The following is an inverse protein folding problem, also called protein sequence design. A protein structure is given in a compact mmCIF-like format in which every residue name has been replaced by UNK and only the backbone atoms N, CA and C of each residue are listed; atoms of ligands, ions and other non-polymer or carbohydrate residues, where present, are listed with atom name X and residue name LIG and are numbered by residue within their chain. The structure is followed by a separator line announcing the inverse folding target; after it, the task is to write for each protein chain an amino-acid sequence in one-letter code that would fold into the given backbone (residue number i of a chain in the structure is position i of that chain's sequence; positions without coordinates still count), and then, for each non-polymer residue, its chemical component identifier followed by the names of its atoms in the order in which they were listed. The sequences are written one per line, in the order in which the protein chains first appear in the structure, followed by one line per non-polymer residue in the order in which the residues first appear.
data_IF_415224234139
#
_entry.id   IF_415224234139
#
_cell.length_a   1.000
_cell.length_b   1.000
_cell.length_c   1.000
_cell.angle_alpha   90.00
_cell.angle_beta   90.00
_cell.angle_gamma   90.00
#
_symmetry.space_group_name_H-M   'P 1'
#
loop_
_entity.id
_entity.type
_entity.pdbx_description
1 polymer ?
#
# COMPACT_ATOMS: atom_id res chain seq x y z
N UNK A 1 12.41 -1.64 76.56
CA UNK A 1 13.11 -1.24 75.45
C UNK A 1 12.58 -0.99 73.82
N UNK A 2 11.51 0.09 74.39
CA UNK A 2 11.62 1.27 73.51
C UNK A 2 11.90 1.07 72.19
N UNK A 3 10.88 2.11 71.48
CA UNK A 3 9.84 2.96 71.71
C UNK A 3 9.17 2.72 70.33
N UNK A 4 7.90 2.93 70.55
CA UNK A 4 6.91 3.89 70.42
C UNK A 4 6.90 4.17 69.03
N UNK A 5 5.47 4.36 68.62
CA UNK A 5 4.68 5.68 68.03
C UNK A 5 5.34 5.94 66.53
N UNK A 6 4.49 6.39 65.88
CA UNK A 6 2.95 6.71 65.39
C UNK A 6 2.38 6.35 63.61
N UNK A 7 1.15 6.09 63.72
CA UNK A 7 -0.23 6.11 63.95
C UNK A 7 -0.39 7.49 63.67
N UNK A 8 -1.40 7.23 62.59
CA UNK A 8 -2.47 7.99 62.43
C UNK A 8 -3.10 7.75 61.10
N UNK A 9 -3.94 7.12 61.20
CA UNK A 9 -5.60 7.68 60.92
C UNK A 9 -6.29 8.68 59.95
N UNK A 10 -7.35 8.96 59.24
CA UNK A 10 -8.34 8.69 60.18
C UNK A 10 -9.14 7.85 58.61
N UNK A 11 -10.21 6.72 59.04
CA UNK A 11 -11.32 5.89 58.55
C UNK A 11 -12.36 7.19 58.25
N UNK A 12 -13.22 7.33 57.12
CA UNK A 12 -14.27 6.56 56.88
C UNK A 12 -15.82 7.16 57.11
N UNK A 13 -16.85 6.47 56.45
CA UNK A 13 -18.40 6.75 56.53
C UNK A 13 -18.66 7.91 55.44
N UNK A 14 -19.41 7.60 54.38
CA UNK A 14 -20.56 6.80 53.80
C UNK A 14 -21.47 7.28 54.12
N UNK A 15 -22.49 7.23 52.94
CA UNK A 15 -24.26 8.59 53.03
C UNK A 15 -24.41 8.45 51.66
N UNK A 16 -24.90 7.14 51.38
CA UNK A 16 -26.28 7.37 50.27
C UNK A 16 -27.16 8.63 50.15
N UNK A 17 -27.82 9.02 48.75
CA UNK A 17 -29.30 9.37 49.23
C UNK A 17 -29.35 10.84 48.16
N UNK A 18 -29.91 10.75 46.79
CA UNK A 18 -31.18 11.05 46.23
C UNK A 18 -30.92 12.06 45.49
N UNK A 19 -32.03 11.39 44.46
CA UNK A 19 -32.35 12.27 43.36
C UNK A 19 -32.96 13.92 43.49
N UNK A 20 -32.84 15.10 42.28
CA UNK A 20 -34.01 15.55 41.47
C UNK A 20 -33.68 16.99 41.34
N UNK A 21 -33.89 16.88 40.13
CA UNK A 21 -34.73 18.05 39.30
C UNK A 21 -33.68 19.11 38.72
N UNK A 22 -33.69 19.00 37.56
CA UNK A 22 -34.23 20.34 36.52
C UNK A 22 -34.75 21.37 36.53
N UNK A 23 -33.33 22.08 36.31
CA UNK A 23 -34.14 23.65 36.18
C UNK A 23 -33.49 24.38 35.15
N UNK A 24 -34.04 24.39 34.17
CA UNK A 24 -33.78 25.30 32.54
C UNK A 24 -33.74 26.90 33.15
N UNK A 25 -32.67 27.69 32.83
CA UNK A 25 -32.62 29.30 32.82
C UNK A 25 -32.79 29.59 31.51
N UNK A 26 -33.72 30.06 30.53
CA UNK A 26 -34.00 30.97 29.58
C UNK A 26 -33.49 32.29 29.67
N UNK A 27 -32.20 32.61 28.89
CA UNK A 27 -32.50 34.33 28.53
C UNK A 27 -32.58 34.46 27.73
N UNK A 28 -33.39 35.39 26.63
CA UNK A 28 -33.84 36.05 25.54
C UNK A 28 -32.86 37.29 25.45
N UNK A 29 -32.65 37.63 24.10
CA UNK A 29 -32.43 38.87 23.53
C UNK A 29 -33.59 39.10 22.21
N UNK A 30 -33.81 40.16 22.42
CA UNK A 30 -34.69 41.09 20.93
C UNK A 30 -34.34 42.24 21.27
N UNK A 31 -34.57 43.44 20.19
CA UNK A 31 -33.77 43.34 19.04
C UNK A 31 -32.88 44.67 18.41
N UNK A 32 -32.75 44.83 17.19
CA UNK A 32 -32.55 45.44 16.29
C UNK A 32 -30.90 46.00 16.62
N UNK A 33 -30.56 46.81 15.12
CA UNK A 33 -30.75 47.35 14.27
C UNK A 33 -29.21 47.12 13.10
N UNK A 34 -29.51 47.00 11.86
CA UNK A 34 -28.88 47.60 10.35
C UNK A 34 -27.55 47.31 10.28
N UNK A 35 -27.28 46.61 9.04
CA UNK A 35 -26.75 47.47 8.03
C UNK A 35 -25.64 47.09 8.05
N UNK A 36 -25.08 46.33 6.63
CA UNK A 36 -25.28 46.51 4.96
C UNK A 36 -23.63 45.21 3.94
N UNK A 37 -24.83 44.71 3.12
CA UNK A 37 -24.40 44.28 1.85
C UNK A 37 -23.84 42.69 2.58
N UNK A 38 -24.69 41.78 1.57
CA UNK A 38 -24.51 41.80 0.10
C UNK A 38 -23.13 40.97 -0.36
N UNK A 39 -22.95 39.94 -0.57
CA UNK A 39 -24.02 38.97 -2.00
C UNK A 39 -23.69 37.20 -2.06
N UNK A 40 -25.00 37.26 -1.81
CA UNK A 40 -25.10 35.10 -2.80
C UNK A 40 -24.10 33.88 -2.61
N UNK A 41 -25.11 33.42 -1.77
CA UNK A 41 -25.00 31.56 -1.78
C UNK A 41 -26.40 31.62 -2.11
N UNK A 42 -26.54 30.88 -3.54
CA UNK A 42 -27.80 30.48 -3.67
C UNK A 42 -27.63 28.60 -3.40
N UNK A 43 -28.40 28.68 -2.62
CA UNK A 43 -28.68 26.59 -2.13
C UNK A 43 -29.59 26.63 -3.21
N UNK A 44 -29.49 25.39 -4.00
CA UNK A 44 -30.26 24.59 -4.20
C UNK A 44 -30.30 23.17 -3.64
N UNK A 45 -31.74 22.87 -2.95
CA UNK A 45 -31.73 21.61 -2.66
C UNK A 45 -31.95 20.92 -2.98
N UNK A 46 -31.41 19.78 -3.31
CA UNK A 46 -31.20 18.55 -4.20
C UNK A 46 -31.03 16.88 -3.52
N UNK A 47 -32.00 16.13 -2.62
CA UNK A 47 -31.57 15.34 -2.27
C UNK A 47 -31.81 14.12 -3.05
N UNK A 48 -30.54 13.60 -3.22
CA UNK A 48 -30.41 12.65 -4.22
C UNK A 48 -30.21 11.31 -3.93
N UNK A 49 -31.33 10.60 -4.21
CA UNK A 49 -31.51 9.40 -3.30
C UNK A 49 -30.61 8.04 -3.94
N UNK A 50 -30.18 7.43 -3.41
CA UNK A 50 -28.27 6.63 -3.78
C UNK A 50 -30.01 5.25 -4.12
N UNK A 51 -29.54 4.84 -5.60
CA UNK A 51 -30.08 3.70 -6.05
C UNK A 51 -29.80 2.15 -4.59
N UNK A 52 -31.18 2.01 -4.26
CA UNK A 52 -31.30 0.73 -3.43
C UNK A 52 -30.87 -0.56 -4.39
N UNK A 53 -30.02 -0.99 -4.85
CA UNK A 53 -29.73 -2.23 -5.67
C UNK A 53 -30.21 -3.68 -5.01
N UNK A 54 -31.57 -4.37 -5.17
CA UNK A 54 -32.07 -5.29 -4.84
C UNK A 54 -30.85 -6.47 -4.98
N UNK A 55 -31.20 -7.72 -4.31
CA UNK A 55 -30.26 -8.75 -4.73
C UNK A 55 -30.50 -9.15 -6.28
N UNK A 56 -29.34 -9.42 -6.80
CA UNK A 56 -29.89 -10.77 -8.02
C UNK A 56 -29.11 -11.62 -8.09
N UNK A 57 -29.65 -12.86 -7.65
CA UNK A 57 -29.50 -14.44 -7.65
C UNK A 57 -29.42 -14.63 -9.13
N UNK A 58 -28.65 -15.19 -8.98
CA UNK A 58 -27.95 -14.94 -10.78
C UNK A 58 -26.59 -15.27 -10.59
N UNK A 59 -25.85 -16.37 -11.16
CA UNK A 59 -24.52 -16.68 -11.53
C UNK A 59 -24.03 -16.07 -12.49
N UNK A 60 -23.21 -14.99 -12.48
CA UNK A 60 -22.36 -14.08 -13.45
C UNK A 60 -21.60 -14.89 -13.53
N UNK A 61 -20.90 -15.62 -14.26
CA UNK A 61 -19.44 -15.89 -14.89
C UNK A 61 -19.19 -14.71 -15.31
N UNK A 62 -18.05 -14.28 -15.27
CA UNK A 62 -17.34 -13.16 -16.16
C UNK A 62 -17.06 -13.91 -17.03
N UNK A 63 -17.05 -12.90 -18.37
CA UNK A 63 -16.96 -13.43 -19.87
C UNK A 63 -15.90 -13.40 -20.11
N UNK A 64 -15.02 -14.72 -20.41
CA UNK A 64 -13.81 -15.20 -20.80
C UNK A 64 -13.25 -14.39 -22.04
N UNK A 65 -12.12 -13.75 -21.96
CA UNK A 65 -11.66 -12.47 -22.77
C UNK A 65 -11.07 -13.54 -24.11
N UNK A 66 -12.18 -12.75 -25.31
CA UNK A 66 -12.23 -13.27 -26.76
C UNK A 66 -11.01 -13.92 -27.39
N UNK A 67 -11.02 -15.63 -27.03
CA UNK A 67 -9.43 -15.98 -28.13
C UNK A 67 -8.77 -16.58 -26.89
N UNK A 68 -9.27 -16.94 -25.46
CA UNK A 68 -8.26 -17.69 -24.77
C UNK A 68 -8.71 -19.00 -24.97
N UNK A 69 -7.86 -20.36 -25.01
CA UNK A 69 -8.41 -21.73 -25.17
C UNK A 69 -8.30 -22.05 -23.18
N UNK A 70 -8.83 -23.14 -22.96
CA UNK A 70 -9.40 -23.49 -22.01
C UNK A 70 -7.64 -24.30 -21.69
N UNK A 71 -7.34 -24.40 -22.36
CA UNK A 71 -5.64 -25.31 -22.41
C UNK A 71 -4.87 -24.30 -21.92
N UNK A 72 -4.82 -23.24 -22.95
CA UNK A 72 -3.88 -22.02 -22.29
C UNK A 72 -4.09 -21.50 -20.38
N UNK A 73 -5.39 -21.45 -20.23
CA UNK A 73 -5.91 -20.95 -18.47
C UNK A 73 -5.39 -21.89 -18.02
N UNK A 74 -5.76 -23.66 -18.16
CA UNK A 74 -5.23 -24.85 -17.75
C UNK A 74 -3.50 -24.65 -17.15
N UNK A 75 -2.59 -24.28 -18.53
CA UNK A 75 -1.13 -24.10 -18.39
C UNK A 75 -0.77 -22.82 -17.50
N UNK A 76 -1.53 -21.72 -17.48
CA UNK A 76 -1.18 -20.72 -16.90
C UNK A 76 -1.38 -20.98 -15.10
N UNK A 77 -2.46 -21.75 -14.77
CA UNK A 77 -2.90 -22.06 -13.59
C UNK A 77 -1.98 -23.19 -12.94
N UNK A 78 -1.43 -24.12 -14.03
CA UNK A 78 -0.55 -24.85 -13.61
C UNK A 78 1.06 -24.33 -13.57
N UNK A 79 1.25 -23.43 -13.88
CA UNK A 79 2.40 -22.60 -14.01
C UNK A 79 2.53 -21.84 -12.62
N UNK A 80 1.40 -21.22 -12.07
CA UNK A 80 1.11 -20.36 -10.91
C UNK A 80 1.17 -21.09 -9.44
N UNK A 81 0.85 -22.37 -10.06
CA UNK A 81 0.72 -23.43 -8.87
C UNK A 81 2.04 -23.37 -8.40
N UNK A 82 3.21 -23.51 -9.28
CA UNK A 82 4.46 -23.64 -8.74
C UNK A 82 5.21 -21.98 -8.80
N UNK A 83 4.41 -21.13 -8.98
CA UNK A 83 5.17 -19.59 -8.78
C UNK A 83 4.11 -18.62 -9.04
N UNK A 84 3.50 -18.26 -7.78
CA UNK A 84 2.89 -17.58 -7.22
C UNK A 84 2.79 -16.06 -7.84
N UNK A 85 1.70 -15.58 -7.43
CA UNK A 85 1.98 -13.83 -7.37
C UNK A 85 1.86 -13.14 -6.69
N UNK A 86 2.95 -12.40 -6.72
CA UNK A 86 3.48 -11.13 -5.92
C UNK A 86 3.58 -10.24 -5.70
N UNK A 87 2.12 -9.40 -5.21
CA UNK A 87 1.26 -8.44 -5.85
C UNK A 87 1.72 -6.94 -5.16
N UNK A 88 2.34 -6.16 -5.51
CA UNK A 88 2.89 -4.72 -4.97
C UNK A 88 2.30 -3.58 -4.20
N UNK A 89 0.97 -3.99 -4.57
CA UNK A 89 -0.28 -2.88 -3.78
C UNK A 89 -1.35 -3.30 -3.89
N UNK A 90 -1.71 -3.10 -2.73
CA UNK A 90 -3.65 -3.73 -2.60
C UNK A 90 -3.90 -2.47 -1.99
N UNK A 91 -5.05 -1.29 -1.88
CA UNK A 91 -5.85 -0.66 -1.23
C UNK A 91 -6.61 -0.82 -0.54
N UNK A 92 -6.89 -2.19 -0.02
CA UNK A 92 -7.99 -3.21 0.81
C UNK A 92 -7.89 -2.01 2.25
N UNK A 93 -6.96 -2.22 2.83
CA UNK A 93 -7.41 -1.64 4.10
C UNK A 93 -8.43 -0.39 4.58
N UNK A 94 -7.96 0.19 3.16
CA UNK A 94 -8.75 2.04 3.47
C UNK A 94 -9.95 1.20 3.40
N UNK A 95 -10.31 0.75 2.11
CA UNK A 95 -11.76 0.34 1.94
C UNK A 95 -12.33 -0.50 2.98
N UNK A 96 -11.70 -1.90 3.46
CA UNK A 96 -12.29 -2.06 5.06
C UNK A 96 -12.74 -1.35 5.70
N UNK A 97 -11.85 0.23 6.23
CA UNK A 97 -11.85 0.83 7.12
C UNK A 97 -13.62 1.45 7.50
N UNK A 98 -13.66 1.75 6.03
CA UNK A 98 -15.17 1.99 5.93
C UNK A 98 -16.39 0.71 5.91
N UNK A 99 -16.28 -0.34 6.26
CA UNK A 99 -16.67 -1.41 5.93
C UNK A 99 -17.37 -1.36 7.48
N UNK A 100 -18.38 -1.91 8.02
CA UNK A 100 -18.97 -2.12 9.39
C UNK A 100 -18.73 -3.73 9.88
N UNK A 101 -18.76 -4.10 8.28
CA UNK A 101 -18.23 -5.90 8.80
C UNK A 101 -18.43 -6.28 7.50
N UNK A 102 -17.00 -7.15 7.93
CA UNK A 102 -16.76 -8.19 6.51
C UNK A 102 -16.07 -9.37 6.97
N UNK A 103 -16.33 -10.46 5.77
CA UNK A 103 -16.07 -11.38 6.04
C UNK A 103 -14.96 -12.00 4.94
N UNK A 104 -13.65 -12.15 4.84
CA UNK A 104 -12.57 -11.70 3.78
C UNK A 104 -12.10 -13.41 3.50
N UNK A 105 -12.40 -14.52 4.64
CA UNK A 105 -12.23 -16.22 3.92
C UNK A 105 -13.69 -16.55 3.62
N UNK A 106 -14.52 -16.50 3.65
CA UNK A 106 -15.86 -16.72 2.65
C UNK A 106 -16.12 -15.91 1.17
N UNK A 107 -15.62 -14.29 1.42
CA UNK A 107 -15.75 -13.76 0.33
C UNK A 107 -16.68 -12.24 0.38
N UNK A 108 -16.28 -11.15 -0.26
CA UNK A 108 -17.06 -10.20 0.45
C UNK A 108 -16.95 -9.46 -1.14
N UNK A 109 -18.50 -8.98 -1.49
CA UNK A 109 -18.77 -8.48 -2.54
C UNK A 109 -18.39 -6.71 -2.90
N UNK A 110 -18.45 -6.38 -1.60
CA UNK A 110 -18.23 -4.92 -1.32
C UNK A 110 -16.45 -4.70 -2.08
N UNK A 111 -15.79 -5.70 -2.15
CA UNK A 111 -14.42 -5.59 -2.94
C UNK A 111 -13.67 -6.14 -3.72
N UNK A 112 -12.56 -5.76 -3.95
CA UNK A 112 -12.17 -6.61 -5.60
C UNK A 112 -11.10 -7.86 -5.29
N UNK A 113 -10.64 -7.50 -3.68
CA UNK A 113 -9.74 -8.68 -3.11
C UNK A 113 -10.22 -9.19 -2.09
N UNK A 114 -10.57 -11.08 -1.65
CA UNK A 114 -10.49 -11.54 -0.87
C UNK A 114 -9.91 -13.12 -0.78
N UNK A 115 -9.87 -13.83 0.24
CA UNK A 115 -9.05 -14.78 0.30
C UNK A 115 -9.58 -15.86 -0.96
N UNK A 116 -11.07 -16.10 -1.35
CA UNK A 116 -11.44 -17.39 -2.19
C UNK A 116 -11.06 -16.45 -3.46
N UNK A 117 -10.57 -15.24 -3.67
CA UNK A 117 -10.22 -14.50 -5.12
C UNK A 117 -8.73 -14.76 -5.17
N UNK A 118 -7.85 -14.35 -4.20
CA UNK A 118 -6.42 -14.37 -3.94
C UNK A 118 -6.21 -15.84 -4.70
N UNK A 119 -6.56 -16.72 -4.06
CA UNK A 119 -6.81 -18.27 -3.92
C UNK A 119 -6.52 -18.97 -5.37
N UNK A 120 -7.83 -18.33 -6.11
CA UNK A 120 -8.23 -18.48 -7.49
C UNK A 120 -7.17 -17.87 -8.57
N UNK A 121 -6.63 -16.68 -8.14
CA UNK A 121 -5.66 -16.04 -8.87
C UNK A 121 -3.92 -16.07 -8.52
N UNK A 122 -3.95 -17.25 -7.81
CA UNK A 122 -3.13 -17.89 -7.04
C UNK A 122 -1.38 -16.54 -6.39
N UNK A 123 -2.48 -15.67 -5.79
CA UNK A 123 -1.66 -14.94 -4.94
C UNK A 123 -0.63 -15.64 -3.86
N UNK A 124 0.36 -14.96 -3.86
CA UNK A 124 1.39 -15.89 -2.41
C UNK A 124 1.82 -15.19 -1.92
N UNK A 125 1.73 -13.68 -2.07
CA UNK A 125 2.07 -12.64 -1.19
C UNK A 125 1.46 -11.75 -1.84
N UNK A 126 1.09 -10.42 -0.81
CA UNK A 126 1.07 -8.97 -1.23
C UNK A 126 0.88 -8.07 -0.39
N UNK A 127 1.23 -6.53 -0.61
CA UNK A 127 1.67 -5.45 -0.31
C UNK A 127 0.39 -4.69 0.00
N UNK A 128 0.11 -4.77 1.22
CA UNK A 128 -1.09 -3.53 1.95
C UNK A 128 -0.45 -2.55 1.89
N UNK A 129 -1.06 -1.56 1.25
CA UNK A 129 -1.06 -0.26 1.10
C UNK A 129 -1.61 0.65 2.51
N UNK A 130 -0.47 1.64 3.01
CA UNK A 130 -0.29 2.00 3.91
C UNK A 130 -0.85 3.47 3.24
N UNK A 131 -0.94 3.95 2.21
CA UNK A 131 -1.03 5.38 1.81
C UNK A 131 -2.35 5.67 2.15
N UNK A 132 -2.35 6.70 2.97
CA UNK A 132 -3.89 7.46 3.19
C UNK A 132 -4.13 8.51 1.94
N UNK A 133 -5.12 9.07 2.13
CA UNK A 133 -5.90 10.22 1.55
C UNK A 133 -4.58 11.39 1.43
N UNK A 134 -4.65 12.52 0.36
CA UNK A 134 -4.34 13.55 0.26
C UNK A 134 -4.25 15.08 1.37
N UNK A 135 -3.24 15.05 1.44
CA UNK A 135 -3.46 16.59 2.40
C UNK A 135 -3.34 16.10 4.36
N UNK A 136 -3.08 14.95 3.85
CA UNK A 136 -2.52 14.71 5.70
C UNK A 136 -1.50 15.01 5.66
N UNK A 137 -0.68 16.02 6.70
CA UNK A 137 0.85 16.03 6.96
C UNK A 137 1.00 15.99 8.45
N UNK A 138 2.12 16.20 8.47
CA UNK A 138 2.53 16.03 9.93
C UNK A 138 1.99 14.89 11.38
N UNK A 139 1.89 15.56 12.59
CA UNK A 139 1.35 14.30 13.49
C UNK A 139 -0.02 14.33 13.01
N UNK A 140 -1.11 14.38 12.39
CA UNK A 140 -1.88 13.86 11.93
C UNK A 140 -1.65 12.64 10.93
N UNK A 141 -0.55 12.99 10.07
CA UNK A 141 -0.61 11.77 8.68
C UNK A 141 -0.10 10.64 9.65
N UNK A 142 1.27 10.49 10.79
CA UNK A 142 2.01 10.07 11.60
C UNK A 142 0.45 9.03 12.45
N UNK A 143 -0.22 9.44 13.18
CA UNK A 143 -1.40 9.14 14.21
C UNK A 143 -2.63 8.48 13.00
N UNK A 144 -2.79 8.44 11.42
CA UNK A 144 -3.48 7.75 10.74
C UNK A 144 -2.90 6.65 10.15
N UNK A 145 -1.63 6.87 10.00
CA UNK A 145 -0.68 5.65 9.24
C UNK A 145 -0.62 4.99 10.60
N UNK A 146 -0.44 5.06 12.12
CA UNK A 146 -0.47 4.02 13.14
C UNK A 146 -1.52 3.08 13.39
N UNK A 147 -2.72 4.16 12.86
CA UNK A 147 -4.61 3.54 12.89
C UNK A 147 -4.97 2.37 11.66
N UNK A 148 -4.12 2.87 10.34
CA UNK A 148 -4.31 1.99 9.43
C UNK A 148 -3.16 0.79 9.41
N UNK A 149 -2.31 0.67 10.36
CA UNK A 149 -1.09 -0.49 10.84
C UNK A 149 -1.55 -1.30 11.25
N UNK A 150 -2.33 -0.55 12.48
CA UNK A 150 -3.52 -1.63 13.44
C UNK A 150 -4.52 -2.30 12.57
N UNK A 151 -5.33 -1.35 11.90
CA UNK A 151 -6.24 -2.43 11.30
C UNK A 151 -6.08 -3.74 10.03
N UNK A 152 -4.82 -3.04 10.02
CA UNK A 152 -4.18 -4.23 8.78
C UNK A 152 -4.05 -5.28 9.73
N UNK A 153 -3.09 -5.29 10.79
CA UNK A 153 -2.64 -6.14 11.89
C UNK A 153 -4.05 -6.80 12.03
N UNK A 154 -4.79 -6.12 12.92
CA UNK A 154 -6.46 -7.05 13.06
C UNK A 154 -6.91 -7.63 11.75
N UNK A 155 -7.02 -7.10 10.77
CA UNK A 155 -7.67 -8.18 9.63
C UNK A 155 -6.87 -9.31 9.60
N UNK A 156 -5.35 -9.24 9.39
CA UNK A 156 -4.40 -10.38 9.11
C UNK A 156 -4.76 -11.56 10.44
N UNK A 157 -4.89 -11.10 11.64
CA UNK A 157 -4.77 -11.61 13.10
C UNK A 157 -6.50 -12.48 12.71
N UNK A 158 -7.51 -11.86 12.30
CA UNK A 158 -8.54 -12.18 12.52
C UNK A 158 -9.05 -13.09 11.38
N UNK A 159 -7.92 -13.31 10.55
CA UNK A 159 -8.43 -14.27 9.62
C UNK A 159 -6.81 -15.03 8.87
N UNK A 160 -6.52 -16.09 10.05
CA UNK A 160 -5.68 -16.90 10.27
C UNK A 160 -5.68 -18.01 9.22
N UNK A 161 -6.46 -18.33 8.39
CA UNK A 161 -6.87 -19.75 7.83
C UNK A 161 -6.10 -19.20 6.83
N UNK A 162 -6.66 -17.88 5.57
CA UNK A 162 -6.05 -17.05 4.80
C UNK A 162 -4.86 -16.14 4.73
N UNK A 163 -4.55 -15.54 5.75
CA UNK A 163 -3.82 -14.47 5.80
C UNK A 163 -2.51 -14.72 6.97
N UNK A 164 -1.47 -14.05 6.59
CA UNK A 164 -0.25 -14.22 7.28
C UNK A 164 0.34 -12.97 7.33
N UNK A 165 1.10 -12.28 8.42
CA UNK A 165 1.99 -11.09 8.36
C UNK A 165 3.03 -11.55 8.16
N UNK A 166 3.79 -10.85 7.73
CA UNK A 166 5.15 -11.65 6.60
C UNK A 166 6.32 -10.40 6.42
N UNK A 167 7.56 -10.62 6.99
CA UNK A 167 8.67 -9.59 7.12
C UNK A 167 9.74 -9.95 6.74
N UNK A 168 10.01 -11.07 5.87
CA UNK A 168 10.69 -11.57 5.27
C UNK A 168 10.62 -12.23 4.24
N UNK A 169 11.58 -12.46 2.51
CA UNK A 169 11.20 -13.41 1.50
C UNK A 169 11.35 -14.66 2.51
N UNK A 170 11.71 -14.95 3.28
CA UNK A 170 11.50 -16.80 3.70
C UNK A 170 10.22 -16.82 4.35
N UNK A 171 9.77 -15.89 5.02
CA UNK A 171 8.49 -16.13 5.99
C UNK A 171 7.37 -15.96 4.30
N UNK A 172 7.40 -15.21 3.33
CA UNK A 172 6.54 -15.07 2.42
C UNK A 172 6.59 -16.73 1.97
N UNK A 173 7.74 -17.25 1.60
CA UNK A 173 7.55 -18.76 1.26
C UNK A 173 7.12 -19.67 2.23
N UNK A 174 7.50 -19.61 3.67
CA UNK A 174 6.91 -20.37 4.91
C UNK A 174 4.90 -20.52 4.28
N UNK A 175 4.25 -18.75 4.17
CA UNK A 175 3.27 -17.98 4.35
C UNK A 175 2.79 -19.31 3.16
N UNK A 176 3.22 -19.46 2.01
CA UNK A 176 2.43 -20.16 0.92
C UNK A 176 2.45 -21.41 0.88
N UNK A 177 3.73 -22.22 1.70
CA UNK A 177 4.02 -23.23 2.06
C UNK A 177 2.77 -24.21 3.31
N UNK A 178 2.08 -22.83 3.84
CA UNK A 178 1.16 -23.17 4.82
C UNK A 178 -0.51 -22.89 3.61
N UNK A 179 -0.54 -22.41 2.38
CA UNK A 179 -1.68 -22.40 2.00
C UNK A 179 -2.44 -21.13 2.60
N UNK A 180 -1.71 -19.67 2.86
CA UNK A 180 -2.22 -18.66 3.34
C UNK A 180 -1.04 -17.34 2.38
N UNK A 181 -1.96 -16.61 1.97
CA UNK A 181 -0.85 -15.25 1.36
C UNK A 181 -0.51 -14.45 2.09
N UNK A 182 0.77 -14.36 2.25
CA UNK A 182 2.06 -13.60 2.92
C UNK A 182 1.60 -11.65 2.86
N UNK A 183 1.40 -11.26 3.32
CA UNK A 183 0.90 -9.58 3.89
C UNK A 183 1.80 -9.07 4.20
N UNK A 184 2.69 -8.24 3.37
CA UNK A 184 3.70 -6.98 3.56
C UNK A 184 2.98 -5.99 3.31
N UNK A 185 3.48 -5.19 4.80
CA UNK A 185 2.94 -3.39 5.25
C UNK A 185 3.76 -2.75 4.15
N UNK A 186 2.69 -2.07 3.57
CA UNK A 186 3.34 -0.91 2.82
C UNK A 186 2.90 -0.87 1.26
N UNK A 187 3.21 -0.23 0.73
CA UNK A 187 4.10 1.45 0.60
C UNK A 187 2.88 2.28 1.62
N UNK A 188 3.83 2.78 2.54
CA UNK A 188 2.87 4.73 2.88
C UNK A 188 3.93 5.21 2.34
N UNK A 189 2.95 6.65 2.63
CA UNK A 189 3.41 7.51 1.96
C UNK A 189 4.50 7.96 3.12
N UNK A 190 5.29 9.52 2.13
CA UNK A 190 6.83 9.70 3.35
C UNK A 190 6.05 10.75 4.74
N UNK A 191 4.93 11.30 4.27
CA UNK A 191 4.53 11.84 5.38
C UNK A 191 4.26 11.50 6.74
N UNK A 192 3.63 10.09 6.49
CA UNK A 192 3.93 8.88 7.90
C UNK A 192 5.21 9.16 8.47
N UNK A 193 6.08 9.42 8.46
CA UNK A 193 7.08 9.48 9.06
C UNK A 193 7.45 11.15 9.97
N UNK A 194 6.40 12.07 9.58
CA UNK A 194 6.49 13.09 10.36
C UNK A 194 8.07 13.83 10.47
N UNK A 195 8.94 13.97 9.46
CA UNK A 195 10.40 14.22 9.21
C UNK A 195 10.87 13.35 9.99
N UNK A 196 10.89 12.84 11.06
CA UNK A 196 11.47 12.12 12.29
C UNK A 196 12.12 10.46 11.49
N UNK A 197 13.24 10.32 11.51
CA UNK A 197 14.07 8.97 11.73
C UNK A 197 14.13 8.13 12.17
N UNK A 198 13.34 8.78 13.97
CA UNK A 198 13.12 8.30 14.86
C UNK A 198 11.53 7.04 14.68
N UNK A 199 10.48 7.83 13.93
CA UNK A 199 9.81 7.32 13.87
C UNK A 199 9.66 6.44 12.52
N UNK A 200 10.04 6.67 11.47
CA UNK A 200 10.53 5.66 10.41
C UNK A 200 10.77 4.25 11.15
N UNK A 201 11.95 4.39 11.88
CA UNK A 201 12.59 3.06 13.21
C UNK A 201 11.68 2.69 14.03
N UNK A 202 10.54 3.02 14.28
CA UNK A 202 9.19 2.90 15.11
C UNK A 202 7.98 2.18 14.10
N UNK A 203 8.28 2.69 12.85
CA UNK A 203 7.04 2.11 12.08
C UNK A 203 7.68 0.91 11.68
N UNK A 204 8.92 0.69 11.03
CA UNK A 204 9.58 -0.49 11.08
C UNK A 204 9.80 -1.40 11.70
N UNK A 205 9.86 -0.97 13.18
CA UNK A 205 9.51 -2.26 14.39
C UNK A 205 7.79 -2.39 13.94
N UNK A 206 7.14 -1.86 13.76
CA UNK A 206 5.42 -2.23 13.72
C UNK A 206 5.13 -2.93 12.52
N UNK A 207 6.37 -3.30 11.36
CA UNK A 207 5.66 -4.24 10.45
C UNK A 207 5.99 -3.43 8.90
N UNK A 208 6.68 -1.68 8.75
CA UNK A 208 6.28 -1.18 7.66
C UNK A 208 7.66 -2.10 6.97
N UNK A 209 7.59 -2.23 5.93
CA UNK A 209 8.44 -2.98 4.43
C UNK A 209 8.84 -1.69 3.61
N UNK A 210 8.10 -0.96 3.05
CA UNK A 210 8.06 -0.19 1.96
C UNK A 210 7.55 1.50 2.47
N UNK A 211 8.60 2.44 1.68
CA UNK A 211 8.24 3.84 1.98
C UNK A 211 8.21 4.75 0.70
N UNK A 212 7.09 5.45 0.16
CA UNK A 212 6.94 6.20 -0.72
C UNK A 212 7.79 7.52 -0.97
N UNK A 213 9.00 7.71 -1.36
CA UNK A 213 9.33 8.72 -1.47
C UNK A 213 9.16 10.01 -2.33
N UNK A 214 7.85 10.21 -2.00
CA UNK A 214 7.66 12.02 -2.46
C UNK A 214 6.66 12.72 -1.91
N UNK A 215 6.27 13.75 -2.69
CA UNK A 215 5.29 14.90 -1.95
C UNK A 215 5.51 15.19 -0.49
N UNK A 216 6.94 15.36 -0.33
CA UNK A 216 7.72 15.93 0.86
C UNK A 216 8.03 16.88 0.90
N UNK A 217 8.42 17.75 1.71
CA UNK A 217 9.55 18.93 1.64
C UNK A 217 10.93 18.31 1.36
N UNK A 218 11.45 17.16 1.78
CA UNK A 218 12.82 17.11 1.38
C UNK A 218 12.48 15.52 0.23
N UNK A 219 11.63 15.75 -0.87
CA UNK A 219 11.43 14.69 -1.83
C UNK A 219 10.91 15.18 -2.73
N UNK A 220 10.91 15.85 -3.06
CA UNK A 220 9.68 16.40 -4.48
C UNK A 220 10.78 16.94 -5.75
N UNK A 221 9.88 18.16 -6.40
CA UNK A 221 10.36 18.63 -7.94
C UNK A 221 11.77 19.11 -7.74
N UNK A 222 12.44 19.32 -6.42
CA UNK A 222 13.97 19.96 -6.81
C UNK A 222 14.61 18.24 -6.23
N UNK A 223 14.18 17.31 -6.44
CA UNK A 223 14.90 16.05 -5.83
C UNK A 223 14.81 15.93 -4.28
N UNK A 224 16.06 15.09 -3.50
CA UNK A 224 16.46 14.75 -2.24
C UNK A 224 17.29 15.52 -1.89
N UNK A 225 16.81 16.34 -0.60
CA UNK A 225 17.80 17.28 0.03
C UNK A 225 18.63 16.41 1.19
N UNK A 226 19.35 16.99 1.96
CA UNK A 226 20.06 16.30 2.79
C UNK A 226 19.36 15.17 3.63
N UNK A 227 18.51 15.82 4.09
CA UNK A 227 17.62 15.46 5.13
C UNK A 227 17.35 14.07 4.22
N UNK A 228 16.52 14.19 3.34
CA UNK A 228 16.29 13.25 2.41
C UNK A 228 16.82 11.83 1.87
N UNK A 229 17.96 12.49 1.62
CA UNK A 229 19.09 11.52 1.33
C UNK A 229 19.57 10.75 2.52
N UNK A 230 19.39 11.49 3.93
CA UNK A 230 19.66 10.56 5.28
C UNK A 230 18.38 9.70 5.60
N UNK A 231 17.06 10.00 5.23
CA UNK A 231 15.96 9.06 5.49
C UNK A 231 16.83 8.15 4.24
N UNK A 232 16.33 8.07 3.02
CA UNK A 232 16.88 6.26 2.58
C UNK A 232 18.47 5.91 2.67
N UNK A 233 19.14 6.27 3.45
CA UNK A 233 20.44 5.75 3.63
C UNK A 233 19.68 5.28 4.99
N UNK A 234 19.04 6.11 6.02
CA UNK A 234 18.14 4.93 7.03
C UNK A 234 17.29 3.76 6.75
N UNK A 235 16.40 4.38 5.72
CA UNK A 235 16.17 3.24 5.51
C UNK A 235 16.26 1.95 5.07
N UNK A 236 17.92 1.93 3.78
CA UNK A 236 18.40 1.06 3.56
C UNK A 236 19.65 0.17 4.72
N UNK A 237 19.49 1.12 5.99
CA UNK A 237 20.14 0.53 7.09
C UNK A 237 18.60 -0.44 7.94
N UNK A 238 17.92 -0.17 7.85
CA UNK A 238 16.92 -0.76 8.48
C UNK A 238 15.75 -1.54 7.67
N UNK A 239 16.23 -1.80 6.91
CA UNK A 239 15.52 -2.67 6.23
C UNK A 239 14.14 -2.21 5.32
N UNK A 240 14.16 -1.03 5.16
CA UNK A 240 12.85 -0.31 4.60
C UNK A 240 13.06 -0.38 3.01
N UNK A 241 12.34 -0.51 2.00
CA UNK A 241 12.37 -0.21 0.71
C UNK A 241 11.81 1.12 0.20
N UNK A 242 12.42 1.63 -0.28
CA UNK A 242 12.29 3.00 -1.12
C UNK A 242 11.09 2.63 -2.27
N UNK A 243 9.94 3.28 -1.86
CA UNK A 243 9.47 3.31 -3.39
C UNK A 243 9.45 4.72 -3.81
N UNK A 244 9.49 4.78 -5.15
CA UNK A 244 8.84 6.11 -5.73
C UNK A 244 8.44 6.32 -6.94
N UNK A 245 7.04 5.40 -6.77
CA UNK A 245 5.86 5.66 -7.28
C UNK A 245 5.51 7.07 -7.31
N UNK A 246 4.81 7.45 -8.52
CA UNK A 246 4.71 8.98 -8.46
C UNK A 246 5.78 10.21 -8.18
N UNK A 247 6.82 9.75 -7.59
CA UNK A 247 7.76 10.86 -7.29
C UNK A 247 8.32 11.65 -8.76
N UNK A 248 9.05 12.95 -8.39
CA UNK A 248 9.33 13.59 -9.73
C UNK A 248 10.62 13.25 -10.06
N UNK A 249 11.17 12.89 -11.27
CA UNK A 249 12.25 12.62 -12.30
C UNK A 249 13.48 13.23 -11.22
N UNK A 250 13.74 14.01 -10.63
CA UNK A 250 14.96 14.44 -9.62
C UNK A 250 14.74 13.52 -8.33
N UNK A 251 13.73 13.26 -7.93
CA UNK A 251 13.82 12.50 -6.48
C UNK A 251 13.44 11.39 -6.98
N UNK A 252 13.32 10.45 -7.98
CA UNK A 252 13.63 9.55 -8.55
C UNK A 252 15.06 9.18 -8.56
N UNK A 253 15.68 9.80 -9.71
CA UNK A 253 17.26 9.53 -9.65
C UNK A 253 17.89 9.59 -8.73
N UNK A 254 17.99 10.70 -7.93
CA UNK A 254 18.86 10.90 -6.67
C UNK A 254 18.59 9.81 -5.67
N UNK A 255 17.00 9.35 -5.72
CA UNK A 255 16.96 7.85 -4.91
C UNK A 255 17.68 7.01 -5.42
N UNK A 256 17.71 6.61 -6.45
CA UNK A 256 18.61 5.83 -7.11
C UNK A 256 20.10 5.35 -7.39
N UNK A 257 20.96 7.07 -6.71
CA UNK A 257 21.92 7.46 -6.72
C UNK A 257 22.22 7.04 -5.50
N UNK A 258 21.35 7.36 -4.42
CA UNK A 258 21.79 7.33 -2.91
C UNK A 258 21.40 5.76 -2.40
N UNK A 259 20.43 5.37 -2.85
CA UNK A 259 20.41 3.63 -2.23
C UNK A 259 21.07 2.62 -2.83
N UNK A 260 21.72 1.95 -1.49
CA UNK A 260 22.38 0.60 -1.60
C UNK A 260 21.39 -0.39 -1.64
N UNK A 261 19.88 -0.37 -1.70
CA UNK A 261 18.81 -1.40 -1.62
C UNK A 261 18.12 -1.37 -3.12
N UNK A 262 17.46 -2.07 -3.40
CA UNK A 262 16.76 -2.28 -4.79
C UNK A 262 15.87 -1.06 -4.50
N UNK A 263 15.15 -0.32 -5.05
CA UNK A 263 14.29 0.87 -5.17
C UNK A 263 12.70 0.49 -6.07
N UNK A 264 11.95 0.38 -5.26
CA UNK A 264 10.67 -0.02 -5.96
C UNK A 264 9.56 1.00 -6.90
N UNK A 265 9.18 0.73 -7.72
CA UNK A 265 8.25 1.51 -8.34
C UNK A 265 6.74 0.84 -8.32
N UNK A 266 6.04 0.65 -6.70
CA UNK A 266 5.22 -0.29 -7.02
C UNK A 266 3.85 -0.10 -7.50
N UNK A 267 3.59 1.34 -8.34
CA UNK A 267 2.23 1.32 -8.91
C UNK A 267 3.10 2.38 -10.66
N UNK A 268 3.91 1.84 -11.21
CA UNK A 268 4.03 2.82 -12.32
C UNK A 268 3.99 1.77 -13.64
N UNK A 269 3.92 2.38 -14.67
CA UNK A 269 3.99 1.35 -16.20
C UNK A 269 4.62 2.32 -17.14
N UNK A 270 5.19 2.07 -18.11
CA UNK A 270 5.53 2.69 -19.23
C UNK A 270 4.87 4.09 -20.05
N UNK A 271 5.31 5.19 -19.69
CA UNK A 271 4.64 6.07 -20.20
C UNK A 271 5.24 6.49 -21.53
N UNK A 272 5.92 5.16 -22.45
CA UNK A 272 6.00 5.59 -24.01
C UNK A 272 4.68 5.46 -24.52
N UNK A 273 4.14 3.91 -24.04
CA UNK A 273 2.83 3.61 -24.14
C UNK A 273 1.60 4.16 -23.64
N UNK A 274 1.59 5.08 -22.57
CA UNK A 274 0.58 5.68 -22.37
C UNK A 274 0.92 6.74 -21.20
N UNK A 275 0.89 8.04 -21.95
CA UNK A 275 1.74 9.11 -21.10
C UNK A 275 0.97 8.97 -19.86
N UNK A 276 1.09 9.15 -18.70
CA UNK A 276 0.01 9.05 -17.04
C UNK A 276 1.63 10.05 -16.76
N UNK A 277 1.50 10.68 -15.53
CA UNK A 277 2.02 11.30 -14.56
C UNK A 277 3.16 10.26 -14.00
N UNK A 278 2.20 9.29 -13.42
CA UNK A 278 2.94 8.09 -12.53
C UNK A 278 3.81 6.83 -13.54
N UNK A 279 3.59 7.08 -14.82
CA UNK A 279 4.32 6.52 -15.59
C UNK A 279 5.45 6.62 -15.91
N UNK A 280 6.73 5.70 -15.68
CA UNK A 280 8.11 5.78 -16.36
C UNK A 280 8.40 6.18 -18.06
N UNK A 281 9.24 7.64 -17.85
CA UNK A 281 9.90 7.58 -19.32
C UNK A 281 11.12 6.78 -19.24
N UNK A 282 11.12 5.98 -20.63
CA UNK A 282 12.37 4.61 -20.68
C UNK A 282 13.41 5.16 -20.31
N UNK A 283 14.10 6.46 -20.03
CA UNK A 283 15.13 6.79 -19.84
C UNK A 283 15.31 6.22 -18.35
N UNK A 284 14.36 6.51 -17.35
CA UNK A 284 13.98 6.57 -15.85
C UNK A 284 13.67 4.81 -16.01
N UNK A 285 13.53 4.13 -17.07
CA UNK A 285 13.12 2.62 -16.50
C UNK A 285 14.67 2.21 -16.82
N UNK A 286 15.49 2.37 -17.82
CA UNK A 286 16.76 2.13 -18.08
C UNK A 286 18.10 2.04 -16.96
N UNK A 287 17.26 3.30 -16.49
CA UNK A 287 18.34 4.26 -14.79
C UNK A 287 17.95 2.60 -13.80
N UNK A 288 16.36 2.53 -13.70
CA UNK A 288 16.13 1.51 -12.66
C UNK A 288 16.52 0.37 -12.87
N UNK A 289 16.64 -0.13 -13.90
CA UNK A 289 17.02 -1.03 -14.50
C UNK A 289 18.54 -1.77 -13.86
N UNK A 290 19.47 -0.44 -14.38
CA UNK A 290 20.90 -0.55 -13.97
C UNK A 290 21.10 -0.79 -12.71
N UNK A 291 20.33 0.43 -11.49
CA UNK A 291 20.19 0.34 -10.45
C UNK A 291 19.57 -1.20 -9.35
N UNK A 292 19.01 -2.06 -10.31
CA UNK A 292 18.17 -3.84 -10.10
C UNK A 292 17.25 -3.34 -9.09
N UNK A 293 16.74 -2.26 -9.56
CA UNK A 293 15.25 -2.01 -8.87
C UNK A 293 14.39 -2.63 -9.24
N UNK A 294 12.78 -2.53 -9.25
CA UNK A 294 11.96 -3.09 -9.58
C UNK A 294 10.78 -2.22 -9.83
N UNK A 295 10.10 -2.54 -10.94
CA UNK A 295 8.92 -1.67 -11.74
C UNK A 295 7.68 -2.70 -11.82
N UNK A 296 6.85 -2.70 -11.00
CA UNK A 296 5.52 -3.52 -10.68
C UNK A 296 4.23 -2.51 -11.75
N UNK A 297 4.11 -3.00 -12.50
CA UNK A 297 3.11 -3.00 -13.59
C UNK A 297 1.45 -2.63 -13.20
N UNK A 298 1.07 -1.94 -12.56
CA UNK A 298 -0.25 -1.56 -11.92
C UNK A 298 -1.57 -2.62 -13.21
N UNK A 299 -2.23 -2.82 -12.46
CA UNK A 299 -3.44 -3.45 -13.44
C UNK A 299 -4.55 -2.49 -13.73
N UNK A 300 -4.12 -0.48 -13.72
CA UNK A 300 -5.08 0.11 -13.89
C UNK A 300 -5.33 0.64 -15.48
N UNK A 301 -6.83 0.94 -15.53
CA UNK A 301 -7.12 1.42 -16.62
C UNK A 301 -6.58 2.63 -17.02
N UNK A 302 -6.23 3.40 -16.12
CA UNK A 302 -5.58 4.54 -16.39
C UNK A 302 -4.34 4.86 -16.64
N UNK A 303 -3.33 3.71 -16.52
CA UNK A 303 -2.37 3.46 -16.35
C UNK A 303 -1.84 2.85 -17.58
N UNK A 304 -2.45 2.11 -17.68
CA UNK A 304 -2.19 0.66 -18.62
C UNK A 304 -2.80 0.88 -20.09
N UNK A 305 -4.32 0.71 -19.62
CA UNK A 305 -5.19 0.20 -20.73
C UNK A 305 -6.39 -0.05 -20.51
N UNK A 306 -7.67 -0.17 -20.92
CA UNK A 306 -8.85 -0.91 -20.96
C UNK A 306 -8.65 -2.75 -20.72
N UNK A 307 -7.45 -3.14 -21.88
CA UNK A 307 -7.47 -4.51 -22.04
C UNK A 307 -6.24 -5.35 -21.47
N UNK A 308 -6.50 -6.70 -21.08
CA UNK A 308 -5.35 -7.48 -20.85
C UNK A 308 -4.38 -7.29 -21.61
N UNK A 309 -4.29 -6.98 -23.20
CA UNK A 309 -3.42 -7.06 -24.17
C UNK A 309 -2.23 -5.45 -23.60
N UNK A 310 -3.17 -4.25 -23.49
CA UNK A 310 -2.14 -3.31 -22.77
C UNK A 310 -1.34 -3.50 -21.57
N UNK A 311 -2.09 -3.90 -20.70
CA UNK A 311 -0.92 -3.97 -19.62
C UNK A 311 0.02 -5.43 -19.79
N UNK A 312 -0.29 -6.27 -20.78
CA UNK A 312 1.21 -7.13 -21.33
C UNK A 312 1.50 -5.97 -22.24
N UNK A 313 1.40 -5.32 -22.84
CA UNK A 313 2.35 -4.65 -24.07
C UNK A 313 3.03 -3.89 -22.80
N UNK A 314 2.62 -3.54 -21.50
CA UNK A 314 3.32 -2.58 -20.87
C UNK A 314 4.22 -3.49 -20.08
N UNK A 315 4.29 -4.50 -20.09
CA UNK A 315 4.71 -5.71 -18.94
C UNK A 315 6.04 -5.77 -20.29
N UNK A 316 6.25 -6.01 -21.14
CA UNK A 316 6.68 -6.17 -22.24
C UNK A 316 7.33 -5.16 -22.82
N UNK A 317 7.47 -3.93 -22.45
CA UNK A 317 8.08 -2.96 -22.65
C UNK A 317 9.07 -2.82 -22.06
N UNK A 318 8.57 -2.63 -19.97
CA UNK A 318 9.45 -2.39 -18.99
C UNK A 318 10.31 -3.82 -19.01
N UNK A 319 10.11 -4.60 -19.63
CA UNK A 319 11.05 -5.90 -19.91
C UNK A 319 12.11 -5.71 -20.23
N UNK A 320 12.05 -5.24 -21.66
CA UNK A 320 12.76 -4.92 -22.92
C UNK A 320 13.23 -3.97 -22.23
N UNK A 321 13.12 -2.75 -21.95
CA UNK A 321 14.26 -1.60 -21.22
C UNK A 321 14.68 -2.02 -19.76
N UNK A 322 14.16 -2.73 -18.44
CA UNK A 322 14.89 -2.53 -17.24
C UNK A 322 15.27 -3.80 -17.17
N UNK A 323 14.81 -4.88 -18.53
CA UNK A 323 15.25 -6.03 -17.89
C UNK A 323 14.79 -6.94 -17.29
N UNK A 324 14.31 -8.07 -17.55
CA UNK A 324 13.37 -9.24 -16.91
C UNK A 324 13.30 -9.60 -15.32
N UNK A 325 14.41 -9.03 -14.44
CA UNK A 325 15.03 -9.07 -13.21
C UNK A 325 14.11 -8.07 -12.58
N UNK A 326 13.36 -7.07 -13.25
CA UNK A 326 13.52 -5.32 -13.42
C UNK A 326 11.75 -4.83 -13.46
N UNK A 327 10.75 -6.47 -13.97
CA UNK A 327 9.39 -6.37 -14.09
C UNK A 327 8.48 -6.72 -12.63
N UNK A 328 7.41 -6.29 -12.83
CA UNK A 328 6.64 -6.85 -11.55
C UNK A 328 5.54 -6.85 -11.59
N UNK A 329 4.40 -7.24 -10.81
CA UNK A 329 3.11 -7.13 -10.92
C UNK A 329 2.45 -6.38 -9.70
N UNK A 330 1.46 -4.99 -9.77
CA UNK A 330 1.03 -4.70 -9.05
C UNK A 330 -0.69 -4.71 -9.60
N UNK A 331 -1.69 -5.34 -8.95
CA UNK A 331 -3.26 -5.63 -8.71
C UNK A 331 -3.62 -4.06 -8.85
N UNK A 332 -2.91 -3.37 -7.80
CA UNK A 332 -3.80 -1.92 -7.26
C UNK A 332 -5.51 -2.39 -7.29
N UNK A 333 -5.87 -3.77 -7.08
CA UNK A 333 -7.05 -3.62 -6.64
C UNK A 333 -7.26 -3.09 -5.09
N UNK A 334 -8.56 -2.73 -5.15
CA UNK A 334 -9.36 -1.63 -3.80
C UNK A 334 -8.69 -0.01 -3.52
N UNK A 335 -8.30 0.27 -4.91
CA UNK A 335 -7.46 1.77 -4.31
C UNK A 335 -8.47 2.57 -5.45
N UNK A 336 -9.54 2.44 -5.57
CA UNK A 336 -10.53 3.12 -6.32
C UNK A 336 -10.26 3.38 -7.74
N UNK A 337 -9.64 2.92 -8.31
CA UNK A 337 -9.13 2.81 -9.80
C UNK A 337 -9.92 2.02 -10.88
N UNK A 338 -10.12 2.17 -11.82
CA UNK A 338 -10.79 1.55 -12.52
C UNK A 338 -9.72 0.42 -13.14
N UNK A 339 -10.36 -0.52 -13.57
CA UNK A 339 -9.80 -2.23 -13.88
C UNK A 339 -9.67 -1.98 -15.37
N UNK A 340 -8.38 -2.76 -15.96
CA UNK A 340 -9.18 -3.44 -17.32
C UNK A 340 -9.85 -4.23 -17.06
N UNK A 341 -10.83 -4.65 -18.46
CA UNK A 341 -11.82 -5.29 -18.62
C UNK A 341 -12.23 -6.83 -18.17
N UNK A 342 -10.94 -7.53 -18.59
CA UNK A 342 -10.07 -8.85 -18.38
C UNK A 342 -9.42 -9.06 -16.94
N UNK A 343 -9.36 -7.84 -16.05
CA UNK A 343 -8.74 -8.14 -14.81
C UNK A 343 -9.49 -7.50 -14.21
N UNK A 344 -10.44 -7.67 -13.49
CA UNK A 344 -11.32 -7.08 -12.97
C UNK A 344 -11.35 -7.05 -11.21
N UNK A 345 -10.85 -8.12 -10.75
CA UNK A 345 -10.45 -8.73 -9.29
C UNK A 345 -9.30 -9.33 -9.10
N UNK A 346 -8.78 -9.82 -7.89
CA UNK A 346 -8.02 -10.31 -7.51
C UNK A 346 -7.66 -12.07 -7.98
N UNK A 347 -9.10 -12.39 -8.48
CA UNK A 347 -8.76 -13.60 -9.34
C UNK A 347 -8.30 -13.67 -10.81
N UNK A 348 -7.45 -12.64 -11.35
CA UNK A 348 -7.79 -12.63 -12.48
C UNK A 348 -6.34 -12.93 -13.35
N UNK A 349 -5.27 -13.02 -12.88
CA UNK A 349 -4.10 -12.94 -12.87
C UNK A 349 -3.29 -14.23 -13.92
N UNK A 350 -4.48 -15.43 -13.82
CA UNK A 350 -4.15 -16.79 -14.54
C UNK A 350 -4.54 -16.36 -16.06
N UNK A 351 -5.36 -14.88 -16.33
CA UNK A 351 -5.61 -14.61 -17.84
C UNK A 351 -4.43 -13.87 -18.60
N UNK A 352 -3.91 -13.16 -17.26
CA UNK A 352 -2.52 -12.15 -17.45
C UNK A 352 -1.41 -13.64 -18.19
N UNK A 353 -1.31 -13.99 -17.02
CA UNK A 353 -0.46 -15.24 -17.53
C UNK A 353 -0.10 -15.99 -18.65
N UNK A 354 -1.58 -16.23 -18.91
CA UNK A 354 -2.07 -17.72 -20.51
C UNK A 354 -1.63 -16.01 -21.29
N UNK A 355 -1.95 -14.82 -21.44
CA UNK A 355 -1.76 -13.88 -22.46
C UNK A 355 0.09 -13.78 -23.05
N UNK A 356 0.64 -13.31 -21.96
CA UNK A 356 2.41 -13.65 -21.73
C UNK A 356 2.53 -14.45 -22.33
N UNK A 357 2.18 -16.09 -22.03
CA UNK A 357 2.80 -16.98 -22.15
C UNK A 357 2.60 -17.13 -24.18
N UNK A 358 1.50 -16.80 -24.45
CA UNK A 358 0.87 -16.64 -26.00
C UNK A 358 1.94 -15.76 -26.48
N UNK A 359 2.39 -14.73 -25.91
CA UNK A 359 3.14 -13.77 -26.41
C UNK A 359 4.75 -14.34 -26.38
N UNK A 360 5.07 -15.52 -25.99
CA UNK A 360 6.40 -16.33 -25.62
C UNK A 360 7.13 -15.97 -24.72
N UNK A 361 6.20 -15.39 -23.85
CA UNK A 361 7.30 -15.43 -22.44
C UNK A 361 7.89 -16.61 -22.02
N UNK A 362 9.24 -16.56 -21.55
CA UNK A 362 9.88 -17.91 -21.11
C UNK A 362 9.31 -18.17 -20.07
N UNK A 363 9.32 -19.21 -19.34
CA UNK A 363 9.20 -19.92 -17.79
C UNK A 363 9.83 -19.10 -16.85
N UNK A 364 11.36 -18.90 -17.34
CA UNK A 364 12.05 -18.23 -16.34
C UNK A 364 11.86 -16.61 -15.85
N UNK A 365 11.29 -15.96 -17.19
CA UNK A 365 10.87 -14.85 -17.16
C UNK A 365 9.44 -14.62 -16.51
N UNK A 366 8.52 -15.37 -16.59
CA UNK A 366 7.29 -15.50 -15.75
C UNK A 366 7.72 -15.88 -14.52
N UNK A 367 8.35 -16.61 -14.16
CA UNK A 367 8.56 -16.92 -12.41
C UNK A 367 9.29 -15.86 -11.58
N UNK A 368 10.16 -14.95 -12.38
CA UNK A 368 10.80 -13.76 -11.83
C UNK A 368 9.55 -12.61 -11.78
N UNK A 369 8.82 -12.48 -12.91
CA UNK A 369 7.67 -11.28 -12.78
C UNK A 369 6.91 -11.79 -11.77
N UNK A 370 6.27 -13.00 -11.89
CA UNK A 370 5.39 -13.49 -10.63
C UNK A 370 6.08 -13.28 -8.98
N UNK A 371 6.64 -14.22 -8.88
CA UNK A 371 7.71 -14.60 -7.44
C UNK A 371 9.09 -13.76 -7.36
N UNK A 372 9.62 -14.48 -8.21
CA UNK A 372 11.08 -13.80 -7.94
C UNK A 372 11.83 -12.92 -7.63
N UNK A 373 10.84 -11.42 -8.72
CA UNK A 373 11.77 -10.41 -8.83
C UNK A 373 11.34 -9.88 -7.05
N UNK A 374 10.34 -9.91 -6.54
CA UNK A 374 9.83 -9.63 -5.06
C UNK A 374 10.49 -10.32 -4.43
N UNK A 375 10.95 -11.74 -4.45
CA UNK A 375 11.81 -12.39 -3.22
C UNK A 375 13.22 -12.01 -3.57
N UNK A 376 13.46 -11.54 -4.81
CA UNK A 376 14.85 -10.58 -4.75
C UNK A 376 15.10 -9.41 -3.70
N UNK A 377 14.45 -8.37 -4.24
CA UNK A 377 14.60 -7.07 -3.53
C UNK A 377 14.46 -7.33 -1.55
N UNK A 378 13.39 -8.18 -1.56
CA UNK A 378 13.17 -8.06 -0.16
C UNK A 378 14.63 -8.97 0.24
N UNK A 379 15.41 -10.12 -0.43
CA UNK A 379 16.07 -10.62 0.50
C UNK A 379 17.49 -9.54 0.20
N UNK A 380 17.53 -8.74 -0.73
CA UNK A 380 18.59 -7.93 -0.63
C UNK A 380 18.24 -6.49 0.21
N UNK A 381 17.13 -6.00 0.40
CA UNK A 381 17.11 -5.04 1.49
C UNK A 381 17.04 -5.77 2.97
N UNK A 382 17.34 -7.24 3.25
CA UNK A 382 17.66 -7.73 4.35
C UNK A 382 19.07 -7.58 4.69
N UNK A 383 19.67 -7.82 3.12
CA UNK A 383 21.15 -8.02 3.21
C UNK A 383 21.93 -6.58 3.25
N UNK A 384 21.35 -5.61 2.77
CA UNK A 384 21.95 -4.49 2.86
C UNK A 384 21.60 -3.84 4.17
N UNK A 385 20.67 -4.26 4.92
CA UNK A 385 20.13 -3.88 6.17
C UNK A 385 21.23 -4.30 7.39
N UNK A 386 21.33 -5.71 7.27
CA UNK A 386 22.67 -6.23 7.84
C UNK A 386 23.78 -5.83 7.84
N UNK A 387 24.45 -5.59 6.52
CA UNK A 387 25.42 -5.07 6.27
C UNK A 387 26.02 -3.55 6.71
N UNK A 388 24.27 -2.53 6.73
CA UNK A 388 24.88 -1.34 7.14
C UNK A 388 25.01 -0.67 8.52
N UNK A 389 23.94 -1.94 9.37
CA UNK A 389 24.18 -1.94 10.80
C UNK A 389 25.58 -2.09 11.60
N UNK A 390 25.95 -3.26 11.40
CA UNK A 390 27.32 -3.63 11.18
C UNK A 390 28.60 -2.36 10.82
N UNK A 391 28.44 -1.56 9.93
CA UNK A 391 28.66 -0.61 9.52
C UNK A 391 28.65 1.23 10.26
N UNK A 392 27.17 1.47 10.83
CA UNK A 392 26.94 2.92 11.36
C UNK A 392 26.03 2.44 12.44
N UNK A 393 26.19 3.05 13.25
CA UNK A 393 24.51 3.24 14.53
C UNK A 393 23.35 3.82 13.82
N UNK A 394 22.46 4.15 14.20
CA UNK A 394 21.27 4.66 13.72
C UNK A 394 21.86 6.13 13.69
N UNK A 395 20.65 6.86 12.65
CA UNK A 395 21.02 8.52 12.86
C UNK A 395 20.22 8.96 13.88
N UNK A 396 20.66 10.41 14.30
CA UNK A 396 19.32 10.56 15.10
C UNK A 396 19.44 11.94 14.45
N UNK A 397 20.04 12.36 13.36
CA UNK A 397 19.80 13.95 12.77
C UNK A 397 18.60 14.26 12.07
N UNK A 398 18.27 15.64 12.42
CA UNK A 398 17.37 16.32 12.26
C UNK A 398 16.54 16.99 10.91
N UNK A 399 15.92 17.19 9.99
CA UNK A 399 16.01 18.18 9.35
C UNK A 399 16.15 19.45 9.15
N UNK A 400 16.08 20.02 10.77
CA UNK A 400 16.59 21.20 10.55
C UNK A 400 18.29 21.20 10.72
N UNK A 401 18.87 20.75 11.10
CA UNK A 401 20.08 20.43 11.07
C UNK A 401 20.70 20.29 9.61
N UNK A 402 20.36 19.57 8.94
CA UNK A 402 20.53 18.86 7.56
C UNK A 402 20.13 20.21 6.45
N UNK A 403 18.81 20.55 6.24
CA UNK A 403 18.06 21.70 5.71
C UNK A 403 18.10 23.00 5.84
N UNK A 404 18.46 23.08 7.06
CA UNK A 404 17.99 24.92 7.43
C UNK A 404 16.35 25.22 8.21
#
# INVERSE_FOLDING_TARGET
MADLQDELQATAEAGELDARSTARRKRKPKPGSRSTAAESMARTDGRAEAPVHAPADGTLGTPEPDGESPEALAQAHAFLAGYPVADGYSGLPWVLRHLSWYDLELGEGAVDTDVPRMRKGHIGALFWSLHLPDGMTGDRAVGATLEQLDLVRMVAHAHPEGLRLVYSAGEITDARNCGRVGILLGPAGASAIGDSLGILRALHQLGLQALTVADVSWAGEKGLTRFGEEVVREMNRVGVLADVSGAAEPTLRRTLEVSRAPVLCTRSAAHALRPHPANLPDDLLAELGAAHGLCMVPLTAEQTGPSIRDVADHLDHVRSIAGPECVGLSGTYDSGAAHPQDLNDASCYPHLVAELMRRGWSETDLALLTWGNVQRVLRMADFTARAAQDRRVASTAKIEELDG
#
